data_IF_840592245029
#
_entry.id   IF_840592245029
#
_cell.length_a   1.000
_cell.length_b   1.000
_cell.length_c   1.000
_cell.angle_alpha   90.00
_cell.angle_beta   90.00
_cell.angle_gamma   90.00
#
_symmetry.space_group_name_H-M   'P 1'
#
loop_
_entity.id
_entity.type
_entity.pdbx_description
1 polymer ?
#
# COMPACT_ATOMS: atom_id res chain seq x y z
N UNK A 1 12.95 -17.63 7.48
CA UNK A 1 13.92 -16.76 7.14
C UNK A 1 13.53 -15.17 6.50
N UNK A 2 14.09 -14.12 6.19
CA UNK A 2 13.80 -12.54 5.72
C UNK A 2 14.06 -13.36 4.21
N UNK A 3 13.17 -12.48 3.38
CA UNK A 3 13.21 -12.94 2.33
C UNK A 3 13.99 -11.04 1.26
N UNK A 4 13.16 -10.53 2.56
CA UNK A 4 13.65 -9.11 2.45
C UNK A 4 14.28 -8.61 3.52
N UNK A 5 15.22 -7.98 3.36
CA UNK A 5 15.48 -6.88 4.34
C UNK A 5 16.35 -5.26 4.37
N UNK A 6 15.60 -4.62 5.65
CA UNK A 6 16.08 -2.82 5.22
C UNK A 6 16.50 -2.88 6.05
N UNK A 7 18.04 -2.10 6.06
CA UNK A 7 18.35 -1.77 7.64
C UNK A 7 19.09 0.09 7.28
N UNK A 8 18.22 0.98 8.08
CA UNK A 8 18.22 2.21 7.96
C UNK A 8 18.79 2.45 6.84
N UNK A 9 17.84 2.90 5.67
CA UNK A 9 17.81 2.86 4.42
C UNK A 9 17.39 4.64 4.48
N UNK A 10 18.14 5.35 4.30
CA UNK A 10 17.50 6.95 3.42
C UNK A 10 18.16 7.02 1.91
N UNK A 11 17.28 7.82 1.91
CA UNK A 11 17.40 8.04 0.42
C UNK A 11 16.60 9.92 0.24
N UNK A 12 17.25 10.52 -0.09
CA UNK A 12 17.24 11.78 -0.51
C UNK A 12 17.04 12.24 -2.06
N UNK A 13 16.22 13.02 -2.51
CA UNK A 13 16.50 13.78 -3.92
C UNK A 13 16.59 15.45 -3.55
N UNK A 14 17.56 15.95 -4.55
CA UNK A 14 18.18 17.37 -4.70
C UNK A 14 17.84 18.02 -5.66
N UNK A 15 16.46 18.50 -5.68
CA UNK A 15 16.47 19.84 -6.98
C UNK A 15 17.55 20.97 -6.52
N UNK A 16 17.17 22.30 -7.66
CA UNK A 16 17.92 22.88 -7.49
C UNK A 16 17.58 24.28 -6.55
N UNK A 17 16.61 24.17 -5.61
CA UNK A 17 16.12 24.84 -5.00
C UNK A 17 15.73 23.90 -3.40
N UNK A 18 15.83 22.94 -3.81
CA UNK A 18 14.94 22.15 -2.48
C UNK A 18 15.60 20.55 -2.54
N UNK A 19 15.72 20.03 -1.35
CA UNK A 19 16.17 19.25 -0.80
C UNK A 19 15.03 18.27 0.08
N UNK A 20 14.78 17.09 -0.77
CA UNK A 20 13.42 16.19 0.09
C UNK A 20 14.03 15.08 0.58
N UNK A 21 13.77 14.93 1.44
CA UNK A 21 13.97 13.26 2.12
C UNK A 21 13.16 12.43 1.96
N UNK A 22 12.47 11.46 0.53
CA UNK A 22 12.02 10.71 0.37
C UNK A 22 12.04 9.17 1.51
N UNK A 23 12.50 8.78 1.72
CA UNK A 23 13.02 7.78 2.38
C UNK A 23 13.75 8.25 3.77
N UNK A 24 13.72 8.30 4.97
CA UNK A 24 14.43 8.13 6.17
C UNK A 24 14.18 7.30 7.48
N UNK A 25 15.47 6.98 7.60
CA UNK A 25 15.79 6.03 8.40
C UNK A 25 15.12 4.68 8.45
N UNK A 26 14.72 4.03 7.26
CA UNK A 26 13.41 3.15 7.31
C UNK A 26 14.00 1.76 7.52
N UNK A 27 13.69 1.32 8.06
CA UNK A 27 14.07 -0.39 8.64
C UNK A 27 12.89 -1.26 8.35
N UNK A 28 12.56 -2.87 7.98
CA UNK A 28 11.70 -3.54 8.26
C UNK A 28 12.26 -4.81 7.42
N UNK A 29 11.31 -5.57 7.60
CA UNK A 29 11.52 -7.39 7.09
C UNK A 29 10.51 -8.10 6.49
N UNK A 30 10.74 -8.80 5.61
CA UNK A 30 9.47 -9.56 4.76
C UNK A 30 10.24 -10.94 5.14
N UNK A 31 9.29 -11.45 5.69
CA UNK A 31 9.47 -13.36 5.92
C UNK A 31 9.33 -14.41 4.72
N UNK A 32 9.96 -15.27 4.28
CA UNK A 32 9.29 -15.87 3.08
C UNK A 32 7.76 -16.56 3.22
N UNK A 33 7.47 -16.06 1.90
CA UNK A 33 5.98 -16.74 2.04
C UNK A 33 4.98 -15.39 2.59
N UNK A 34 5.43 -14.63 3.04
CA UNK A 34 4.69 -13.73 3.53
C UNK A 34 4.62 -12.77 2.27
N UNK A 35 2.73 -12.36 2.66
CA UNK A 35 2.26 -11.21 1.59
C UNK A 35 1.95 -9.72 2.40
N UNK A 36 3.67 -8.78 2.48
CA UNK A 36 3.69 -7.39 3.52
C UNK A 36 2.80 -6.64 2.52
N UNK A 37 2.59 -5.60 2.90
CA UNK A 37 1.65 -4.60 2.69
C UNK A 37 2.41 -2.95 3.24
N UNK A 38 3.81 -2.62 2.03
CA UNK A 38 3.54 -1.10 2.42
C UNK A 38 2.59 0.04 1.87
N UNK A 39 1.59 0.63 3.20
CA UNK A 39 0.72 1.06 2.58
C UNK A 39 0.38 2.69 3.70
N UNK A 40 0.37 3.45 2.46
CA UNK A 40 0.83 4.95 2.84
C UNK A 40 0.09 5.84 1.63
N UNK A 41 0.37 7.76 1.96
CA UNK A 41 -0.68 8.27 0.74
C UNK A 41 0.41 8.33 -0.54
N UNK A 42 0.16 9.08 -1.33
CA UNK A 42 0.90 9.09 -2.34
C UNK A 42 1.72 10.45 -2.02
N UNK A 43 3.09 10.23 -2.30
CA UNK A 43 4.52 10.37 -1.81
C UNK A 43 4.90 10.39 -0.64
N UNK A 44 4.70 9.22 0.46
CA UNK A 44 5.04 9.07 1.26
C UNK A 44 6.15 8.16 1.01
N UNK A 45 6.82 7.65 0.42
CA UNK A 45 8.23 7.04 -0.26
C UNK A 45 8.31 5.78 -0.58
N UNK A 46 6.96 5.04 -1.10
CA UNK A 46 7.14 3.80 -1.19
C UNK A 46 7.88 3.35 -2.51
N UNK A 47 7.24 4.04 -3.30
CA UNK A 47 7.81 3.77 -5.17
C UNK A 47 9.37 3.95 -4.88
N UNK A 48 10.18 4.48 -3.81
CA UNK A 48 11.97 5.13 -3.43
C UNK A 48 11.95 3.47 -2.76
N UNK A 49 11.86 3.30 -2.00
CA UNK A 49 11.38 1.56 -1.66
C UNK A 49 11.77 0.44 -2.66
N UNK A 50 10.67 0.46 -3.39
CA UNK A 50 10.94 -0.64 -4.38
C UNK A 50 11.44 -0.42 -4.91
N UNK A 51 12.00 0.75 -5.64
CA UNK A 51 12.85 0.87 -7.33
C UNK A 51 14.41 0.94 -6.15
N UNK A 52 14.75 0.84 -4.98
CA UNK A 52 15.88 0.54 -3.94
C UNK A 52 16.12 -0.79 -4.20
N UNK A 53 15.13 -1.95 -3.56
CA UNK A 53 14.95 -3.44 -3.98
C UNK A 53 14.90 -3.76 -4.81
N UNK A 54 14.59 -3.61 -5.80
CA UNK A 54 14.77 -3.71 -7.43
C UNK A 54 15.79 -3.43 -8.16
N UNK A 55 17.00 -2.97 -7.53
CA UNK A 55 18.10 -2.53 -7.70
C UNK A 55 18.10 -1.04 -8.95
N UNK A 56 17.05 0.00 -8.58
CA UNK A 56 16.81 0.77 -10.06
C UNK A 56 17.31 1.91 -9.36
N UNK A 57 17.31 1.90 -7.82
CA UNK A 57 17.86 3.27 -7.19
C UNK A 57 19.18 2.85 -6.16
N UNK A 58 19.98 3.79 -6.21
CA UNK A 58 21.18 3.81 -4.59
C UNK A 58 20.62 4.69 -3.62
N UNK A 59 20.38 3.91 -2.32
CA UNK A 59 20.11 4.65 -1.27
C UNK A 59 21.27 5.45 -0.77
N UNK A 60 21.37 6.69 -0.35
CA UNK A 60 22.02 7.12 0.06
C UNK A 60 22.80 6.57 1.45
N UNK A 61 22.20 6.47 2.09
CA UNK A 61 22.74 5.32 3.47
C UNK A 61 22.20 4.37 3.91
N UNK A 62 22.31 3.05 4.53
CA UNK A 62 21.75 2.23 4.80
C UNK A 62 22.50 0.72 4.17
N UNK A 63 21.59 -0.50 4.40
CA UNK A 63 21.68 -1.41 3.05
C UNK A 63 20.66 -2.07 3.29
N UNK A 64 20.15 -2.73 1.73
CA UNK A 64 19.02 -3.58 1.59
C UNK A 64 19.45 -5.14 1.19
N UNK A 65 18.41 -6.48 1.62
CA UNK A 65 19.40 -7.42 0.56
C UNK A 65 17.59 -7.98 0.44
N UNK A 66 17.77 -8.93 -0.95
CA UNK A 66 17.07 -9.42 -0.86
C UNK A 66 16.93 -11.11 -1.47
N UNK A 67 16.51 -12.14 -0.84
CA UNK A 67 16.81 -13.48 -0.73
C UNK A 67 18.41 -13.67 -0.16
N UNK A 68 18.90 -12.81 0.76
CA UNK A 68 20.58 -12.58 1.54
C UNK A 68 21.58 -12.00 0.01
N UNK A 69 20.69 -11.60 -0.77
CA UNK A 69 21.67 -10.83 -1.66
C UNK A 69 21.73 -9.48 -2.03
N UNK A 70 22.89 -8.55 -1.52
CA UNK A 70 23.21 -7.32 -1.74
C UNK A 70 22.43 -6.63 -2.61
N UNK A 71 21.38 -5.44 -2.31
CA UNK A 71 20.88 -4.90 -3.05
C UNK A 71 21.56 -4.28 -4.82
N UNK A 72 22.87 -3.63 -3.73
CA UNK A 72 24.24 -3.32 -4.85
C UNK A 72 25.35 -4.26 -5.67
N UNK A 73 25.47 -5.05 -4.67
CA UNK A 73 26.93 -5.96 -5.21
C UNK A 73 26.10 -7.30 -6.06
N UNK A 74 24.88 -7.34 -5.13
CA UNK A 74 24.68 -9.00 -6.36
C UNK A 74 23.28 -8.20 -7.21
N UNK A 75 23.12 -7.12 -7.64
CA UNK A 75 21.91 -6.60 -8.61
C UNK A 75 21.81 -7.80 -10.12
N UNK A 76 22.31 -8.26 -10.28
CA UNK A 76 22.75 -9.04 -11.36
C UNK A 76 21.88 -9.93 -11.23
N UNK A 77 21.89 -10.76 -9.84
CA UNK A 77 21.58 -12.23 -9.36
C UNK A 77 19.94 -11.74 -8.63
N UNK A 78 20.13 -10.76 -8.51
CA UNK A 78 18.39 -10.51 -7.98
C UNK A 78 17.59 -10.05 -8.60
N UNK A 79 17.77 -9.25 -10.03
CA UNK A 79 17.14 -9.12 -11.42
C UNK A 79 16.62 -10.24 -11.81
N UNK A 80 17.28 -11.76 -11.45
CA UNK A 80 16.96 -13.42 -12.13
C UNK A 80 15.84 -13.56 -11.29
N UNK A 81 15.59 -13.37 -9.70
CA UNK A 81 14.94 -14.13 -9.13
C UNK A 81 13.69 -12.97 -8.65
N UNK A 82 13.39 -11.73 -8.95
CA UNK A 82 12.06 -10.90 -8.48
C UNK A 82 11.59 -10.88 -9.74
N UNK A 83 10.15 -10.74 -9.72
CA UNK A 83 9.64 -9.90 -10.17
C UNK A 83 9.08 -8.37 -10.04
N UNK A 84 9.18 -7.89 -10.73
CA UNK A 84 8.75 -6.10 -10.31
C UNK A 84 7.27 -5.85 -11.17
N UNK A 85 6.58 -5.11 -10.78
CA UNK A 85 5.51 -4.50 -11.42
C UNK A 85 5.76 -2.68 -10.75
N UNK A 86 6.14 -1.93 -11.74
CA UNK A 86 6.16 -0.47 -11.62
C UNK A 86 5.09 -0.03 -11.51
N UNK A 87 4.51 0.99 -10.12
CA UNK A 87 2.93 1.75 -10.15
C UNK A 87 2.43 2.34 -11.54
N UNK A 88 3.12 2.51 -12.82
CA UNK A 88 3.19 3.36 -13.44
C UNK A 88 2.86 2.01 -15.06
N UNK A 89 1.97 1.78 -15.75
CA UNK A 89 1.69 0.77 -16.70
C UNK A 89 3.29 0.97 -17.49
N UNK A 90 4.68 -0.11 -17.37
CA UNK A 90 5.47 -0.14 -18.38
C UNK A 90 6.12 -1.21 -19.52
N UNK A 91 4.80 -1.70 -19.67
CA UNK A 91 4.48 -2.70 -21.00
C UNK A 91 4.27 -1.88 -22.23
N UNK A 92 5.23 -2.61 -23.32
CA UNK A 92 5.21 -2.27 -24.65
C UNK A 92 3.59 -2.20 -24.93
N UNK A 93 3.05 -0.88 -24.84
CA UNK A 93 1.80 -0.51 -25.76
C UNK A 93 1.13 -1.03 -26.94
N UNK A 94 1.95 -1.37 -27.71
CA UNK A 94 2.09 -1.32 -29.48
C UNK A 94 2.05 -2.71 -29.68
N UNK A 95 2.95 -3.31 -28.87
CA UNK A 95 2.87 -5.16 -28.64
C UNK A 95 1.39 -5.67 -28.37
N UNK A 96 1.31 -6.55 -29.10
CA UNK A 96 -0.28 -7.30 -28.30
C UNK A 96 -0.03 -8.12 -26.96
N UNK A 97 -0.54 -8.45 -26.20
CA UNK A 97 -0.73 -9.08 -25.09
C UNK A 97 0.57 -10.40 -25.30
N UNK A 98 0.16 -11.13 -26.46
CA UNK A 98 1.06 -12.49 -26.83
C UNK A 98 2.72 -11.81 -26.47
N UNK A 99 2.44 -10.86 -27.49
CA UNK A 99 4.54 -10.13 -27.64
C UNK A 99 4.80 -10.01 -26.69
N UNK A 100 4.20 -9.41 -25.52
CA UNK A 100 4.68 -8.53 -24.37
C UNK A 100 5.20 -10.04 -23.33
N UNK A 101 3.93 -10.76 -23.84
CA UNK A 101 4.65 -11.90 -22.78
C UNK A 101 5.75 -12.57 -23.70
N UNK A 102 5.83 -12.98 -24.82
CA UNK A 102 6.89 -13.80 -25.45
C UNK A 102 8.28 -12.69 -25.07
N UNK A 103 8.06 -11.19 -25.27
CA UNK A 103 9.22 -10.55 -25.28
C UNK A 103 9.71 -10.75 -23.69
N UNK A 104 9.15 -10.71 -22.75
CA UNK A 104 9.75 -11.31 -21.45
C UNK A 104 10.10 -12.50 -20.86
N UNK A 105 9.68 -13.26 -21.50
CA UNK A 105 9.52 -14.88 -21.73
C UNK A 105 11.70 -14.83 -22.29
N UNK A 106 11.53 -14.38 -23.56
CA UNK A 106 13.19 -14.24 -23.97
C UNK A 106 13.79 -13.79 -23.49
N UNK A 107 13.68 -12.62 -22.57
CA UNK A 107 14.56 -11.59 -21.69
C UNK A 107 15.29 -12.72 -20.91
N UNK A 108 14.14 -13.79 -20.11
CA UNK A 108 14.54 -14.40 -18.70
C UNK A 108 15.09 -16.08 -19.67
N UNK A 109 14.90 -15.90 -20.59
CA UNK A 109 15.41 -17.16 -21.24
C UNK A 109 14.38 -18.11 -20.70
N UNK A 110 13.10 -18.36 -20.71
CA UNK A 110 12.09 -19.53 -20.80
C UNK A 110 11.12 -19.09 -21.98
N UNK A 111 10.12 -19.77 -21.77
CA UNK A 111 9.40 -19.77 -22.60
C UNK A 111 7.94 -19.42 -21.95
N UNK A 112 6.35 -19.21 -22.47
CA UNK A 112 5.55 -19.20 -22.24
C UNK A 112 4.85 -20.47 -21.45
N UNK A 113 5.06 -21.63 -22.05
CA UNK A 113 4.96 -22.90 -22.41
C UNK A 113 5.64 -23.47 -20.84
N UNK A 114 6.62 -23.29 -20.46
CA UNK A 114 7.67 -23.52 -19.56
C UNK A 114 7.32 -23.21 -18.12
N UNK A 115 6.44 -22.07 -18.13
CA UNK A 115 5.86 -21.46 -16.69
C UNK A 115 4.21 -21.36 -17.11
N UNK A 116 3.65 -21.41 -17.94
CA UNK A 116 2.58 -21.52 -18.30
C UNK A 116 1.48 -21.74 -17.11
N UNK A 117 1.73 -22.90 -16.19
CA UNK A 117 0.91 -23.14 -14.99
C UNK A 117 1.19 -21.93 -13.86
N UNK A 118 1.70 -21.39 -13.74
CA UNK A 118 2.12 -20.36 -12.78
C UNK A 118 1.42 -18.59 -13.20
N UNK A 119 1.04 -18.83 -14.14
CA UNK A 119 0.37 -17.79 -14.95
C UNK A 119 -1.32 -18.03 -15.55
N UNK A 120 -1.34 -19.25 -15.65
CA UNK A 120 -2.95 -19.78 -16.21
C UNK A 120 -4.06 -19.08 -15.79
N UNK A 121 -4.03 -19.14 -14.57
CA UNK A 121 -4.85 -18.47 -13.56
C UNK A 121 -5.69 -16.62 -13.87
N UNK A 122 -4.48 -16.44 -14.24
CA UNK A 122 -4.74 -14.92 -14.69
C UNK A 122 -4.61 -14.81 -16.32
N UNK A 123 -4.15 -15.43 -17.28
CA UNK A 123 -3.45 -15.29 -18.60
C UNK A 123 -5.26 -15.93 -19.00
N UNK A 124 -6.15 -16.89 -18.88
CA UNK A 124 -7.08 -17.51 -19.15
C UNK A 124 -7.80 -16.29 -19.41
N UNK A 125 -7.75 -14.87 -18.34
CA UNK A 125 -8.43 -13.96 -18.64
C UNK A 125 -8.11 -13.14 -19.58
N UNK A 126 -6.90 -13.21 -20.70
CA UNK A 126 -5.97 -12.54 -20.92
C UNK A 126 -6.47 -13.15 -22.82
N UNK A 127 -6.19 -14.23 -22.79
CA UNK A 127 -6.09 -15.23 -24.06
C UNK A 127 -7.28 -15.32 -24.87
N UNK A 128 -8.50 -14.62 -24.90
CA UNK A 128 -9.50 -14.55 -25.41
C UNK A 128 -8.58 -13.03 -26.24
N UNK A 129 -8.24 -12.23 -25.86
CA UNK A 129 -7.30 -10.78 -26.29
C UNK A 129 -5.54 -10.79 -26.88
N UNK A 130 -5.25 -12.23 -26.81
CA UNK A 130 -3.74 -12.16 -27.10
C UNK A 130 -3.37 -11.32 -28.31
N UNK A 131 -3.67 -11.22 -29.36
CA UNK A 131 -3.86 -10.10 -30.43
C UNK A 131 -4.25 -8.80 -30.33
N UNK A 132 -4.81 -9.12 -29.25
CA UNK A 132 -4.94 -7.14 -28.74
C UNK A 132 -3.82 -6.55 -28.09
N UNK A 133 -3.15 -5.40 -28.77
CA UNK A 133 -2.46 -4.50 -28.37
C UNK A 133 -2.58 -3.65 -26.95
N UNK A 134 -1.57 -4.11 -25.92
CA UNK A 134 -1.94 -3.89 -24.53
C UNK A 134 -2.12 -2.17 -24.43
N UNK A 135 -2.03 -1.53 -25.38
CA UNK A 135 -2.59 0.14 -25.11
C UNK A 135 -3.82 0.14 -25.10
N UNK A 136 -4.37 -0.79 -26.42
CA UNK A 136 -6.32 -0.61 -26.15
C UNK A 136 -6.98 -1.79 -25.34
N UNK A 137 -6.36 -2.50 -24.11
CA UNK A 137 -6.71 -3.69 -22.79
C UNK A 137 -7.49 -2.12 -21.87
N UNK A 138 -8.42 -2.52 -21.14
CA UNK A 138 -9.24 -2.04 -19.98
C UNK A 138 -7.99 -1.75 -18.37
N UNK A 139 -7.96 -0.64 -18.08
CA UNK A 139 -6.99 -0.82 -16.78
C UNK A 139 -6.98 -2.38 -16.11
N UNK A 140 -7.67 -2.96 -15.48
CA UNK A 140 -8.02 -4.17 -14.78
C UNK A 140 -7.13 -5.08 -15.81
N UNK A 141 -7.37 -5.32 -17.36
CA UNK A 141 -6.61 -6.27 -18.04
C UNK A 141 -5.35 -5.70 -17.85
N UNK A 142 -4.60 -4.96 -18.64
CA UNK A 142 -3.15 -3.83 -18.01
C UNK A 142 -2.47 -4.93 -17.17
N UNK A 143 -3.02 -4.38 -15.68
CA UNK A 143 -3.10 -4.74 -14.41
C UNK A 143 -2.32 -6.06 -14.76
N UNK A 144 -3.24 -7.23 -15.18
CA UNK A 144 -3.49 -8.82 -15.33
C UNK A 144 -2.23 -9.20 -16.29
N UNK A 145 -2.15 -7.94 -17.81
CA UNK A 145 -0.75 -8.61 -17.96
C UNK A 145 0.63 -8.28 -17.89
N UNK A 146 0.74 -7.25 -16.92
CA UNK A 146 1.56 -6.61 -15.84
C UNK A 146 2.11 -7.78 -15.07
N UNK A 147 1.37 -7.87 -14.26
CA UNK A 147 1.43 -9.60 -13.59
C UNK A 147 2.00 -10.42 -14.31
N UNK A 148 1.42 -11.01 -15.17
CA UNK A 148 1.78 -12.08 -15.70
C UNK A 148 3.15 -12.18 -16.52
N UNK A 149 3.46 -10.94 -17.07
CA UNK A 149 5.21 -10.21 -17.23
C UNK A 149 5.72 -10.79 -16.46
N UNK A 150 5.59 -10.31 -15.20
CA UNK A 150 6.18 -10.15 -13.61
C UNK A 150 6.84 -11.58 -13.37
N UNK A 151 5.43 -12.73 -13.79
CA UNK A 151 5.83 -13.73 -13.20
C UNK A 151 6.10 -15.27 -13.86
N UNK A 152 6.59 -13.95 -15.33
CA UNK A 152 6.91 -15.52 -16.51
C UNK A 152 8.00 -16.12 -16.45
N UNK A 153 8.76 -15.50 -15.47
CA UNK A 153 10.79 -16.30 -15.10
C UNK A 153 10.58 -16.98 -13.84
N UNK A 154 9.56 -17.41 -13.40
CA UNK A 154 8.89 -17.73 -12.16
C UNK A 154 9.84 -17.32 -11.02
N UNK A 155 9.46 -15.73 -10.27
CA UNK A 155 10.62 -15.20 -9.25
C UNK A 155 10.26 -15.63 -7.72
N UNK A 156 11.08 -15.73 -7.22
CA UNK A 156 10.71 -16.18 -6.01
C UNK A 156 10.61 -14.70 -4.94
N UNK A 157 10.51 -13.78 -5.52
CA UNK A 157 9.37 -12.30 -4.87
C UNK A 157 9.45 -11.48 -5.65
N UNK A 158 8.08 -10.93 -5.51
CA UNK A 158 7.40 -10.05 -6.55
C UNK A 158 7.18 -8.97 -5.67
N UNK A 159 7.76 -7.34 -6.16
CA UNK A 159 7.17 -6.69 -6.16
C UNK A 159 6.30 -5.87 -6.95
N UNK A 160 5.34 -5.25 -6.04
CA UNK A 160 4.24 -4.34 -6.78
C UNK A 160 3.78 -3.16 -6.35
N UNK A 161 4.37 -2.33 -7.01
CA UNK A 161 4.24 -0.63 -6.65
C UNK A 161 2.83 -0.60 -6.83
N UNK A 162 1.73 0.14 -6.37
CA UNK A 162 0.44 0.62 -6.18
C UNK A 162 -0.47 -0.59 -7.53
N UNK A 163 -0.25 -1.51 -7.93
CA UNK A 163 -0.87 -2.31 -8.53
C UNK A 163 -2.18 -1.95 -9.42
N UNK A 164 -3.21 -1.96 -7.84
CA UNK A 164 -4.58 -1.37 -7.83
C UNK A 164 -4.78 -0.10 -8.34
N UNK A 165 -4.29 0.87 -8.34
CA UNK A 165 -4.38 1.97 -8.84
C UNK A 165 -5.27 2.24 -10.03
N UNK A 166 -6.31 2.97 -9.95
CA UNK A 166 -6.90 2.93 -11.11
C UNK A 166 -7.53 2.22 -11.90
N UNK A 167 -7.78 1.18 -10.94
CA UNK A 167 -8.88 0.08 -11.07
C UNK A 167 -10.03 -0.18 -10.79
N UNK A 168 -11.10 -0.32 -11.25
CA UNK A 168 -12.21 -0.99 -10.75
C UNK A 168 -12.64 -1.87 -9.17
N UNK A 169 -13.60 -1.10 -8.24
CA UNK A 169 -13.55 -2.25 -7.57
C UNK A 169 -13.28 -3.96 -7.50
N UNK A 170 -14.03 -4.12 -8.85
CA UNK A 170 -14.35 -5.35 -9.11
C UNK A 170 -12.78 -6.10 -9.51
N UNK A 171 -12.28 -5.59 -10.39
CA UNK A 171 -11.12 -6.10 -10.38
C UNK A 171 -9.80 -5.86 -9.67
N UNK A 172 -10.15 -5.01 -8.89
CA UNK A 172 -9.67 -4.94 -7.41
C UNK A 172 -9.82 -6.12 -6.75
N UNK A 173 -10.25 -6.51 -6.07
CA UNK A 173 -10.94 -7.76 -5.58
C UNK A 173 -10.24 -9.28 -6.26
N UNK A 174 -10.44 -9.09 -7.52
CA UNK A 174 -9.49 -10.39 -8.16
C UNK A 174 -8.62 -10.53 -8.26
N UNK A 175 -7.83 -9.03 -8.37
CA UNK A 175 -6.16 -8.75 -7.95
C UNK A 175 -5.57 -9.37 -6.96
N UNK A 176 -6.29 -9.04 -6.38
CA UNK A 176 -5.77 -9.58 -4.35
C UNK A 176 -5.70 -10.96 -4.07
N UNK A 177 -7.03 -11.45 -4.40
CA UNK A 177 -7.04 -12.95 -4.53
C UNK A 177 -6.31 -13.96 -5.56
N UNK A 178 -5.64 -13.07 -6.81
CA UNK A 178 -4.32 -13.71 -7.22
C UNK A 178 -3.37 -13.84 -6.50
N UNK A 179 -3.24 -12.21 -6.07
CA UNK A 179 -2.09 -12.61 -4.94
C UNK A 179 -2.22 -13.65 -3.58
N UNK A 180 -3.07 -13.58 -3.23
CA UNK A 180 -2.72 -14.89 -2.34
C UNK A 180 -2.65 -16.33 -3.01
N UNK A 181 -3.36 -16.39 -4.05
CA UNK A 181 -3.13 -17.23 -4.76
C UNK A 181 -1.61 -17.76 -4.63
N UNK A 182 -0.98 -16.87 -5.56
CA UNK A 182 0.48 -17.00 -5.53
C UNK A 182 1.56 -17.12 -4.93
N UNK A 183 1.04 -16.28 -3.55
CA UNK A 183 1.62 -16.52 -2.03
C UNK A 183 1.30 -17.42 -1.69
N UNK A 184 0.07 -18.74 -1.77
CA UNK A 184 -0.03 -19.78 -1.11
C UNK A 184 1.11 -21.10 -2.06
N UNK A 185 1.18 -20.17 -3.25
CA UNK A 185 2.51 -21.33 -4.35
C UNK A 185 3.79 -20.84 -3.76
N UNK A 186 4.29 -20.05 -2.59
CA UNK A 186 5.51 -19.99 -1.68
C UNK A 186 6.44 -18.49 -2.48
N UNK A 187 5.46 -17.67 -3.21
CA UNK A 187 6.43 -16.42 -3.67
C UNK A 187 6.04 -15.77 -2.52
N UNK A 188 7.27 -14.92 -2.06
CA UNK A 188 7.01 -14.19 -1.02
C UNK A 188 6.66 -12.33 -1.88
N UNK A 189 5.64 -11.77 -1.16
CA UNK A 189 5.14 -10.60 -1.92
C UNK A 189 5.55 -9.24 -1.32
N UNK A 190 5.85 -8.32 -1.78
CA UNK A 190 5.30 -7.00 -1.35
C UNK A 190 4.93 -6.47 -2.25
N UNK A 191 3.85 -5.36 -1.38
CA UNK A 191 3.07 -4.30 -2.58
C UNK A 191 2.91 -3.44 -1.86
N UNK A 192 2.96 -2.38 -2.48
CA UNK A 192 3.02 -0.88 -2.06
C UNK A 192 0.99 -0.74 -2.39
N UNK A 193 0.02 -0.07 -1.30
CA UNK A 193 -0.82 0.77 -2.03
C UNK A 193 -1.31 1.87 -1.35
N UNK A 194 -1.88 2.88 -1.64
CA UNK A 194 -2.56 4.64 -1.10
C UNK A 194 -4.04 3.59 0.24
N UNK A 195 -4.62 2.69 -0.26
CA UNK A 195 -5.51 2.49 -0.18
C UNK A 195 -5.56 1.62 1.37
N UNK A 196 -6.28 1.88 2.25
CA UNK A 196 -5.88 1.28 3.61
C UNK A 196 -7.09 0.12 3.66
N UNK A 197 -8.10 0.20 3.10
CA UNK A 197 -8.94 -1.15 3.08
C UNK A 197 -8.01 -1.70 2.23
N UNK A 198 -7.37 -1.94 1.36
CA UNK A 198 -6.75 -3.29 1.16
C UNK A 198 -5.45 -3.72 1.96
N UNK A 199 -5.22 -3.28 3.35
CA UNK A 199 -4.14 -3.79 3.90
C UNK A 199 -4.54 -5.14 5.18
N UNK A 200 -5.95 -5.00 5.21
CA UNK A 200 -6.84 -6.42 5.88
C UNK A 200 -6.36 -7.69 5.03
N UNK A 201 -5.59 -7.82 3.93
CA UNK A 201 -5.46 -8.65 2.80
C UNK A 201 -3.89 -9.02 2.93
N UNK A 202 -3.26 -8.20 3.77
CA UNK A 202 -1.93 -8.77 3.79
C UNK A 202 -1.40 -9.40 5.53
N UNK A 203 -0.93 -10.23 5.55
CA UNK A 203 -0.67 -11.09 6.77
C UNK A 203 0.15 -10.21 7.59
N UNK A 204 1.44 -9.40 7.57
CA UNK A 204 1.49 -8.22 7.91
C UNK A 204 1.82 -6.52 7.29
N UNK A 205 1.84 -5.51 7.66
CA UNK A 205 2.03 -3.79 6.88
C UNK A 205 2.82 -2.96 7.61
N UNK A 206 3.56 -2.48 6.78
CA UNK A 206 3.86 -1.36 7.67
C UNK A 206 3.28 0.09 6.69
N UNK A 207 3.19 0.73 7.86
CA UNK A 207 2.57 2.16 7.44
C UNK A 207 3.15 2.87 7.06
N UNK A 208 3.36 3.93 6.41
CA UNK A 208 4.44 4.82 6.26
C UNK A 208 3.99 6.24 5.72
N UNK A 209 4.40 7.48 6.20
CA UNK A 209 3.80 8.48 6.06
C UNK A 209 5.39 9.33 6.06
N UNK A 210 5.73 10.22 5.23
CA UNK A 210 6.67 11.31 4.84
C UNK A 210 8.14 10.87 5.18
N UNK A 211 8.24 9.45 4.72
CA UNK A 211 9.32 8.83 4.44
C UNK A 211 9.82 8.02 5.94
N UNK A 212 9.01 7.94 6.49
CA UNK A 212 9.17 7.45 7.84
C UNK A 212 8.09 6.34 8.25
N UNK A 213 8.28 4.86 8.87
CA UNK A 213 7.71 4.27 9.23
C UNK A 213 6.95 4.49 10.67
N UNK A 214 5.71 4.78 10.34
CA UNK A 214 5.21 5.00 11.77
C UNK A 214 4.73 3.68 12.73
N UNK A 215 4.29 2.42 11.80
CA UNK A 215 4.34 1.39 12.85
C UNK A 215 4.31 -0.12 11.57
N UNK A 216 4.02 -1.26 11.93
CA UNK A 216 4.90 -2.43 11.51
C UNK A 216 3.84 -3.48 12.53
N UNK A 217 3.31 -4.32 12.12
CA UNK A 217 2.14 -5.11 12.69
C UNK A 217 1.67 -6.21 11.39
N UNK A 218 0.67 -6.78 12.46
CA UNK A 218 -0.72 -7.17 11.37
C UNK A 218 -1.47 -6.20 11.51
N UNK A 219 -2.57 -6.37 10.42
CA UNK A 219 -3.55 -5.55 10.89
C UNK A 219 -4.49 -5.89 11.80
N UNK A 220 -4.56 -6.79 12.35
CA UNK A 220 -5.45 -6.57 13.45
C UNK A 220 -5.19 -6.31 14.67
N UNK A 221 -3.61 -6.39 15.03
CA UNK A 221 -2.86 -5.96 16.03
C UNK A 221 -2.70 -4.49 16.21
N UNK A 222 -2.41 -3.82 14.62
CA UNK A 222 -2.96 -2.29 14.45
C UNK A 222 -4.29 -2.06 15.15
N UNK A 223 -5.45 -2.31 14.89
CA UNK A 223 -6.27 -2.05 15.33
C UNK A 223 -7.09 -2.42 16.46
N UNK A 224 -6.38 -3.26 17.45
CA UNK A 224 -6.04 -3.98 18.61
C UNK A 224 -5.80 -2.82 19.56
N UNK A 225 -4.82 -2.38 18.88
CA UNK A 225 -4.26 -0.89 19.90
C UNK A 225 -4.86 0.20 19.92
N UNK A 226 -6.20 0.58 19.19
CA UNK A 226 -6.85 1.46 19.11
C UNK A 226 -7.78 1.45 20.31
N UNK A 227 -6.95 2.28 21.37
CA UNK A 227 -7.22 2.46 22.77
C UNK A 227 -8.88 3.04 23.10
N UNK A 228 -9.46 3.84 21.98
CA UNK A 228 -10.39 5.07 22.30
C UNK A 228 -11.67 4.13 21.68
N UNK A 229 -12.71 4.99 22.22
CA UNK A 229 -13.75 4.59 21.70
C UNK A 229 -14.26 5.63 20.09
N UNK A 230 -14.80 5.03 19.27
CA UNK A 230 -14.95 5.45 17.63
C UNK A 230 -16.04 6.02 17.58
N UNK A 231 -16.71 7.14 17.26
CA UNK A 231 -18.25 6.84 16.83
C UNK A 231 -17.97 7.55 15.46
N UNK A 232 -19.20 7.34 14.62
CA UNK A 232 -19.73 7.56 13.14
C UNK A 232 -20.51 8.57 13.63
N UNK A 233 -20.45 10.02 12.97
CA UNK A 233 -21.49 10.76 13.12
C UNK A 233 -21.94 11.58 11.88
N UNK A 234 -22.83 11.71 11.64
CA UNK A 234 -23.69 11.90 10.61
C UNK A 234 -25.01 12.79 10.86
N UNK A 235 -25.37 14.01 10.03
CA UNK A 235 -26.34 15.06 9.52
C UNK A 235 -26.91 15.13 8.15
N UNK A 236 -27.85 16.20 8.10
CA UNK A 236 -28.21 16.76 6.67
C UNK A 236 -27.12 17.73 6.30
N UNK A 237 -26.31 18.55 7.29
CA UNK A 237 -25.02 19.12 6.96
C UNK A 237 -23.89 18.70 7.23
N UNK A 238 -23.17 17.79 6.33
CA UNK A 238 -21.87 17.89 6.96
C UNK A 238 -21.04 18.51 7.13
N UNK A 239 -21.09 19.60 6.62
CA UNK A 239 -20.01 20.57 6.06
C UNK A 239 -19.88 21.39 7.56
N UNK A 240 -21.12 21.53 8.39
CA UNK A 240 -21.15 22.27 9.04
C UNK A 240 -20.83 21.31 10.57
N UNK A 241 -21.81 20.71 10.74
CA UNK A 241 -21.53 19.28 11.63
C UNK A 241 -20.07 19.21 12.32
N UNK A 242 -19.05 18.80 10.39
CA UNK A 242 -17.27 18.62 10.57
C UNK A 242 -16.76 19.73 12.02
N UNK A 243 -17.34 20.77 11.00
CA UNK A 243 -17.24 22.67 11.99
C UNK A 243 -17.21 22.34 13.66
N UNK A 244 -18.33 21.85 14.15
CA UNK A 244 -19.44 21.82 14.90
C UNK A 244 -18.57 20.57 16.19
N UNK A 245 -17.81 19.65 15.54
CA UNK A 245 -17.77 18.49 16.01
C UNK A 245 -16.57 18.99 16.44
N UNK A 246 -15.09 19.33 15.37
CA UNK A 246 -14.00 19.95 15.80
C UNK A 246 -13.81 20.81 16.85
N UNK A 247 -14.72 21.43 16.88
CA UNK A 247 -15.18 23.02 17.78
C UNK A 247 -15.69 22.21 19.63
N UNK A 248 -15.96 21.33 19.53
CA UNK A 248 -16.42 20.80 20.36
C UNK A 248 -15.32 20.30 21.57
N UNK A 249 -15.45 21.02 22.49
CA UNK A 249 -14.11 20.62 23.66
C UNK A 249 -13.65 19.67 23.92
N UNK A 250 -14.38 18.52 24.18
CA UNK A 250 -14.10 17.29 24.61
C UNK A 250 -13.84 15.96 23.36
N UNK A 251 -13.27 16.77 21.84
CA UNK A 251 -13.35 16.37 21.02
C UNK A 251 -11.41 15.89 20.72
N UNK A 252 -11.41 15.08 20.70
CA UNK A 252 -9.74 14.47 20.61
C UNK A 252 -9.59 14.44 19.44
N UNK A 253 -10.09 14.10 18.14
CA UNK A 253 -9.80 13.69 16.50
C UNK A 253 -11.66 13.99 15.77
N UNK A 254 -11.35 14.50 14.73
CA UNK A 254 -12.55 14.13 13.70
C UNK A 254 -12.21 14.49 12.57
N UNK A 255 -12.23 13.53 11.73
CA UNK A 255 -12.24 13.29 10.14
C UNK A 255 -13.08 13.37 9.75
N UNK A 256 -13.52 13.35 8.44
CA UNK A 256 -14.69 13.07 7.40
C UNK A 256 -14.00 11.84 6.48
N UNK A 257 -14.96 10.90 6.56
CA UNK A 257 -15.03 9.46 6.18
C UNK A 257 -16.10 9.61 5.12
N UNK A 258 -16.12 9.14 4.11
CA UNK A 258 -16.96 9.94 2.76
C UNK A 258 -18.36 10.17 3.36
N UNK A 259 -19.40 9.82 3.46
CA UNK A 259 -20.91 9.66 4.51
C UNK A 259 -21.02 10.38 5.68
N UNK A 260 -20.37 9.73 6.48
CA UNK A 260 -19.76 10.25 7.69
C UNK A 260 -18.59 11.07 8.14
N UNK A 261 -18.95 11.40 9.73
CA UNK A 261 -17.32 11.91 10.25
C UNK A 261 -16.82 10.71 11.25
N UNK A 262 -15.79 10.34 11.47
CA UNK A 262 -15.15 9.74 12.45
C UNK A 262 -14.58 10.37 13.85
N UNK A 263 -15.35 10.34 14.44
CA UNK A 263 -15.15 11.21 15.86
C UNK A 263 -14.35 10.39 17.09
N UNK A 264 -13.68 10.98 17.53
CA UNK A 264 -12.92 10.42 19.00
C UNK A 264 -12.91 11.56 19.99
N UNK A 265 -13.68 10.96 21.25
CA UNK A 265 -13.74 11.64 22.27
C UNK A 265 -12.27 11.71 23.40
N UNK A 266 -12.07 12.76 24.12
CA UNK A 266 -11.05 12.63 25.07
C UNK A 266 -11.08 11.86 26.07
N UNK A 267 -12.55 11.48 26.77
CA UNK A 267 -12.70 10.39 27.40
C UNK A 267 -13.30 9.55 26.98
N UNK A 268 -12.72 8.14 27.34
CA UNK A 268 -13.75 6.99 26.59
C UNK A 268 -15.43 6.85 27.15
N UNK A 269 -15.37 7.46 28.52
CA UNK A 269 -16.68 7.29 29.73
C UNK A 269 -17.47 8.58 29.00
N UNK A 270 -17.29 9.89 28.46
CA UNK A 270 -18.24 10.80 28.24
C UNK A 270 -19.46 10.56 27.61
N UNK A 271 -20.17 11.73 28.31
CA UNK A 271 -21.93 11.14 28.06
C UNK A 271 -22.38 11.86 26.90
N UNK A 272 -22.33 11.09 25.73
CA UNK A 272 -23.01 11.27 24.50
C UNK A 272 -23.99 12.06 24.63
N UNK A 273 -24.78 12.66 25.70
CA UNK A 273 -26.38 13.27 26.04
C UNK A 273 -25.57 14.93 25.87
N UNK A 274 -24.33 15.38 26.43
CA UNK A 274 -24.15 16.41 26.36
C UNK A 274 -23.43 16.79 24.80
N UNK A 275 -22.81 15.80 24.35
CA UNK A 275 -22.23 16.02 22.69
C UNK A 275 -23.66 16.00 21.97
N UNK A 276 -25.07 15.06 22.23
CA UNK A 276 -26.03 15.26 21.01
C UNK A 276 -26.89 17.09 21.67
N UNK A 277 -26.51 17.54 23.01
CA UNK A 277 -26.77 18.74 23.43
C UNK A 277 -26.27 20.01 23.11
N UNK A 278 -24.99 19.78 22.50
CA UNK A 278 -23.90 20.82 22.20
C UNK A 278 -24.54 20.75 20.36
N UNK A 279 -25.36 19.89 19.54
CA UNK A 279 -25.05 19.47 18.32
C UNK A 279 -26.67 19.79 18.05
N UNK A 280 -27.61 20.12 18.74
CA UNK A 280 -28.97 19.79 18.88
C UNK A 280 -29.78 21.13 17.63
N UNK A 281 -28.90 21.58 17.04
CA UNK A 281 -29.09 22.80 15.44
C UNK A 281 -28.70 21.68 14.13
N UNK A 282 -28.19 20.91 14.29
CA UNK A 282 -28.37 19.97 13.62
C UNK A 282 -29.31 18.63 13.24
N UNK A 283 -29.91 18.92 12.03
CA UNK A 283 -30.65 17.81 11.70
C UNK A 283 -30.39 16.98 11.24
N UNK A 284 -31.26 15.34 11.14
CA UNK A 284 -31.45 14.25 11.09
C UNK A 284 -29.49 13.78 11.66
N UNK A 285 -29.70 14.09 13.37
CA UNK A 285 -27.88 13.76 13.77
C UNK A 285 -28.06 12.40 14.17
N UNK A 286 -27.42 11.07 13.75
CA UNK A 286 -27.20 10.14 14.21
C UNK A 286 -25.67 9.99 14.60
N UNK A 287 -25.32 9.19 15.74
CA UNK A 287 -24.05 8.80 16.02
C UNK A 287 -24.58 7.67 16.79
N UNK A 288 -23.49 6.73 16.11
CA UNK A 288 -23.42 5.47 16.69
C UNK A 288 -21.93 4.98 16.92
N UNK A 289 -21.76 4.43 17.83
CA UNK A 289 -20.35 3.31 17.92
C UNK A 289 -20.02 2.47 16.80
N UNK A 290 -19.06 2.60 16.79
CA UNK A 290 -17.92 1.85 15.38
C UNK A 290 -16.73 1.05 15.81
N UNK A 291 -16.62 -0.25 15.12
CA UNK A 291 -14.86 -0.57 15.15
C UNK A 291 -14.19 0.16 14.10
N UNK A 292 -12.68 -0.06 14.86
CA UNK A 292 -11.95 1.27 14.11
C UNK A 292 -11.39 0.81 12.67
N UNK A 293 -11.04 0.99 11.65
CA UNK A 293 -10.29 0.52 11.08
C UNK A 293 -8.53 1.19 10.53
N UNK A 294 -8.10 0.12 9.85
CA UNK A 294 -6.95 0.84 9.88
C UNK A 294 -6.56 2.50 9.52
N UNK A 295 -7.45 2.79 8.60
CA UNK A 295 -7.42 4.40 8.40
C UNK A 295 -7.67 5.09 9.58
N UNK A 296 -8.04 4.84 10.60
CA UNK A 296 -8.61 5.45 11.74
C UNK A 296 -7.28 5.40 12.58
N UNK A 297 -6.87 4.13 12.79
CA UNK A 297 -5.51 3.86 13.27
C UNK A 297 -4.30 4.88 12.68
N UNK A 298 -4.15 4.84 11.32
CA UNK A 298 -3.37 5.59 10.68
C UNK A 298 -3.67 7.31 11.11
N UNK A 299 -4.80 7.52 11.05
CA UNK A 299 -4.85 9.01 11.05
C UNK A 299 -4.42 9.26 12.47
N UNK A 300 -4.97 8.70 13.85
CA UNK A 300 -4.21 8.69 14.87
C UNK A 300 -2.72 8.77 14.96
N UNK A 301 -2.24 7.86 14.80
CA UNK A 301 -0.82 7.92 14.65
C UNK A 301 0.10 8.92 13.99
N UNK A 302 -0.85 9.23 12.65
CA UNK A 302 -0.26 10.65 11.98
C UNK A 302 -0.24 11.97 13.44
N UNK A 303 -1.34 12.45 13.91
CA UNK A 303 -1.71 13.06 14.98
C UNK A 303 -0.81 12.94 16.15
N UNK A 304 -0.85 12.07 16.46
CA UNK A 304 0.29 11.71 17.54
C UNK A 304 2.01 12.22 17.12
N UNK A 305 1.96 11.48 15.84
CA UNK A 305 3.75 12.10 15.85
C UNK A 305 3.79 13.75 15.78
N UNK A 306 2.75 14.23 15.12
CA UNK A 306 2.59 15.46 14.87
C UNK A 306 2.89 16.33 15.90
N UNK A 307 2.34 16.15 17.31
CA UNK A 307 1.97 16.62 18.53
C UNK A 307 3.46 16.55 19.10
N UNK A 308 4.06 15.30 18.48
CA UNK A 308 5.77 14.93 19.45
C UNK A 308 6.61 16.02 18.49
N UNK A 309 6.60 16.51 17.92
CA UNK A 309 7.31 17.47 16.82
C UNK A 309 6.74 18.76 17.12
N UNK A 310 5.60 19.44 17.69
CA UNK A 310 5.22 20.52 18.19
C UNK A 310 6.07 20.67 19.37
N UNK A 311 6.07 19.83 20.21
CA UNK A 311 6.64 19.79 21.56
C UNK A 311 7.93 20.09 21.84
N UNK A 312 9.18 19.47 20.70
CA UNK A 312 10.17 19.53 20.35
C UNK A 312 10.51 21.23 20.60
N UNK A 313 11.49 21.69 21.48
CA UNK A 313 12.30 23.17 21.37
C UNK A 313 13.15 23.14 20.25
N UNK A 314 12.87 24.58 19.48
CA UNK A 314 13.31 25.20 18.41
C UNK A 314 14.77 25.63 18.05
#
# INVERSE_FOLDING_TARGET
>A
MNTIELKNIVKTYSTKKNKITAVDNVSFSVKEGELFGLIGPDGAGKSSIFRILTTLLLADSGSASVMELDVVNDYKQIRKIVGYMPGRFSLYQDLTVEENLEFFATIFNTSIEANYNLIADIYIQLEPFKKRRAGKLSGGMKQKLALCCALIHKPKVLFLDEPTTGVDPVSRKEFWEMLKRLKGQGISILVSTPYMDEAKICDRIALIQNGNILEIDTPQNIVDRFDKNLYAVRSDNMFGLLKDLRSFPETESCFAFGDKHHLVLKDNNFDLNELKTYLQNQTNLEIKKIEPGIEDCFMRLIANTNAILEDLPA
#
